data_IF_600859986389
#
_entry.id   IF_600859986389
#
_cell.length_a   1.000
_cell.length_b   1.000
_cell.length_c   1.000
_cell.angle_alpha   90.00
_cell.angle_beta   90.00
_cell.angle_gamma   90.00
#
_symmetry.space_group_name_H-M   'P 1'
#
loop_
_entity.id
_entity.type
_entity.pdbx_description
1 polymer ?
#
# COMPACT_ATOMS: atom_id res chain seq x y z
N UNK A 1 -19.97 -20.18 -23.13
CA UNK A 1 -18.69 -20.87 -22.75
C UNK A 1 -17.96 -20.52 -21.27
N UNK A 2 -17.43 -21.31 -20.54
CA UNK A 2 -16.94 -20.46 -19.18
C UNK A 2 -15.58 -19.68 -19.60
N UNK A 3 -15.67 -18.85 -18.47
CA UNK A 3 -14.20 -17.77 -18.59
C UNK A 3 -13.19 -18.58 -18.23
N UNK A 4 -12.42 -18.48 -19.48
CA UNK A 4 -10.44 -18.98 -19.39
C UNK A 4 -9.60 -17.76 -18.43
N UNK A 5 -8.93 -18.49 -17.38
CA UNK A 5 -7.92 -18.03 -17.09
C UNK A 5 -6.74 -18.00 -17.83
N UNK A 6 -6.12 -16.56 -17.84
CA UNK A 6 -4.74 -16.20 -18.28
C UNK A 6 -4.05 -15.19 -17.81
N UNK A 7 -2.98 -15.31 -18.27
CA UNK A 7 -2.02 -13.86 -17.72
C UNK A 7 -2.30 -12.68 -18.93
N UNK A 8 -2.36 -11.48 -17.99
CA UNK A 8 -2.52 -10.30 -18.80
C UNK A 8 -1.50 -9.79 -19.59
N UNK A 9 -1.72 -9.62 -20.64
CA UNK A 9 -0.80 -8.90 -21.98
C UNK A 9 -0.88 -7.64 -21.93
N UNK A 10 -0.09 -6.63 -22.41
CA UNK A 10 -0.12 -5.28 -22.88
C UNK A 10 -1.89 -4.59 -23.68
N UNK A 11 -1.97 -5.81 -24.46
CA UNK A 11 -2.64 -5.89 -25.46
C UNK A 11 -4.28 -6.19 -24.54
N UNK A 12 -3.94 -6.17 -23.53
CA UNK A 12 -5.32 -5.82 -22.46
C UNK A 12 -6.12 -4.71 -21.75
N UNK A 13 -4.98 -4.18 -21.76
CA UNK A 13 -4.73 -2.77 -20.73
C UNK A 13 -5.52 -1.99 -20.90
N UNK A 14 -6.56 -1.37 -22.15
CA UNK A 14 -7.55 -0.50 -22.05
C UNK A 14 -9.05 -1.51 -21.35
N UNK A 15 -8.85 -3.00 -21.77
CA UNK A 15 -9.77 -3.52 -21.34
C UNK A 15 -10.32 -3.88 -19.33
N UNK A 16 -8.82 -3.87 -19.21
CA UNK A 16 -8.62 -3.82 -17.48
C UNK A 16 -8.42 -2.57 -16.74
N UNK A 17 -8.45 -1.22 -17.82
CA UNK A 17 -9.12 0.29 -17.29
C UNK A 17 -10.31 0.10 -17.11
N UNK A 18 -10.84 -0.10 -18.29
CA UNK A 18 -12.30 -0.29 -18.48
C UNK A 18 -12.85 -1.06 -16.74
N UNK A 19 -13.07 -1.99 -16.78
CA UNK A 19 -12.64 -3.09 -15.38
C UNK A 19 -13.04 -2.14 -14.35
N UNK A 20 -11.69 -1.54 -14.45
CA UNK A 20 -11.15 -0.44 -13.37
C UNK A 20 -12.45 0.80 -12.87
N UNK A 21 -12.54 0.98 -14.23
CA UNK A 21 -13.68 2.09 -14.18
C UNK A 21 -14.72 1.78 -13.89
N UNK A 22 -15.45 0.54 -13.78
CA UNK A 22 -16.41 -0.68 -13.98
C UNK A 22 -16.77 -0.47 -11.96
N UNK A 23 -15.84 -1.03 -11.58
CA UNK A 23 -15.50 -1.55 -10.27
C UNK A 23 -15.91 -1.02 -9.11
N UNK A 24 -16.43 0.30 -8.74
CA UNK A 24 -15.71 1.34 -7.36
C UNK A 24 -16.29 0.58 -6.29
N UNK A 25 -14.93 0.38 -5.66
CA UNK A 25 -15.83 0.40 -4.22
C UNK A 25 -16.59 0.88 -2.96
N UNK A 26 -17.82 0.15 -2.78
CA UNK A 26 -18.50 1.24 -2.08
C UNK A 26 -18.88 1.28 -0.71
N UNK A 27 -18.40 2.48 0.16
CA UNK A 27 -18.38 2.32 1.07
C UNK A 27 -19.05 3.77 2.16
N UNK A 28 -18.41 4.18 2.79
CA UNK A 28 -19.42 5.25 3.39
C UNK A 28 -19.16 6.70 2.56
N UNK A 29 -17.76 6.81 1.65
CA UNK A 29 -17.98 7.20 0.48
C UNK A 29 -17.74 6.31 -1.06
N UNK A 30 -18.37 6.16 -2.32
CA UNK A 30 -17.86 5.89 -3.20
C UNK A 30 -16.18 6.66 -3.73
N UNK A 31 -15.32 4.97 -3.47
CA UNK A 31 -14.02 5.36 -4.02
C UNK A 31 -14.30 4.42 -5.28
N UNK A 32 -12.73 4.98 -5.95
CA UNK A 32 -12.29 4.59 -7.17
C UNK A 32 -10.68 4.37 -6.87
N UNK A 33 -10.09 2.93 -6.98
CA UNK A 33 -8.95 3.43 -6.92
C UNK A 33 -7.94 2.96 -8.28
N UNK A 34 -7.55 3.53 -8.85
CA UNK A 34 -7.57 3.83 -10.57
C UNK A 34 -6.13 3.41 -10.41
N UNK A 35 -6.09 2.81 -11.57
CA UNK A 35 -4.77 2.79 -12.10
C UNK A 35 -4.28 3.44 -13.62
N UNK A 36 -4.94 4.59 -13.93
CA UNK A 36 -4.72 5.51 -14.90
C UNK A 36 -3.25 5.81 -14.97
N UNK A 37 -2.19 6.04 -16.77
CA UNK A 37 -3.10 5.71 -17.66
C UNK A 37 -2.59 3.76 -18.39
N UNK A 38 -1.87 3.87 -17.03
CA UNK A 38 -1.55 2.08 -17.80
C UNK A 38 -1.70 1.62 -16.53
N UNK A 39 -2.25 0.78 -16.24
CA UNK A 39 -2.54 -0.94 -15.50
C UNK A 39 -0.88 -1.27 -15.16
N UNK A 40 -0.32 -1.33 -16.12
CA UNK A 40 1.24 -2.16 -16.05
C UNK A 40 2.31 -1.63 -15.09
N UNK A 41 1.98 -0.46 -15.53
CA UNK A 41 3.00 0.05 -14.55
C UNK A 41 2.87 0.30 -13.13
N UNK A 42 1.55 0.58 -12.20
CA UNK A 42 1.64 0.09 -11.40
C UNK A 42 1.65 -1.43 -10.73
N UNK A 43 1.18 -1.98 -11.32
CA UNK A 43 1.77 -3.60 -11.21
C UNK A 43 3.63 -3.79 -10.83
N UNK A 44 4.21 -3.21 -11.72
CA UNK A 44 5.51 -2.89 -11.46
C UNK A 44 6.50 -2.28 -10.22
N UNK A 45 5.52 -1.80 -9.80
CA UNK A 45 5.74 -0.72 -8.37
C UNK A 45 5.09 -1.64 -7.17
N UNK A 46 4.27 -2.40 -7.24
CA UNK A 46 3.92 -3.21 -6.30
C UNK A 46 4.64 -4.60 -5.90
N UNK A 47 5.32 -5.30 -7.11
CA UNK A 47 5.60 -6.32 -6.83
C UNK A 47 6.86 -6.66 -8.03
N UNK A 48 8.52 -6.97 -7.24
CA UNK A 48 9.01 -7.03 -7.97
C UNK A 48 9.57 -8.23 -8.99
N UNK A 49 8.27 -9.36 -8.84
CA UNK A 49 7.96 -9.89 -10.39
C UNK A 49 6.21 -9.88 -10.16
N UNK A 50 6.22 -8.77 -11.15
CA UNK A 50 4.62 -8.95 -11.22
C UNK A 50 3.68 -9.85 -12.17
N UNK A 51 2.97 -10.40 -11.84
CA UNK A 51 2.08 -11.47 -12.17
C UNK A 51 0.58 -10.93 -12.10
N UNK A 52 0.02 -10.50 -13.40
CA UNK A 52 -1.46 -9.98 -13.56
C UNK A 52 -2.14 -11.38 -14.46
N UNK A 53 -3.45 -11.73 -13.61
CA UNK A 53 -4.28 -12.64 -13.67
C UNK A 53 -5.99 -12.03 -14.71
N UNK A 54 -6.45 -12.37 -15.87
CA UNK A 54 -7.56 -11.93 -16.14
C UNK A 54 -8.51 -13.18 -16.50
N UNK A 55 -9.51 -13.33 -16.48
CA UNK A 55 -10.80 -14.04 -17.18
C UNK A 55 -11.63 -13.22 -17.52
N UNK A 56 -11.53 -14.37 -19.35
CA UNK A 56 -12.67 -13.63 -20.06
C UNK A 56 -13.39 -14.82 -20.73
N UNK A 57 -14.68 -14.66 -20.88
CA UNK A 57 -15.50 -15.46 -22.01
C UNK A 57 -15.08 -15.02 -23.66
N UNK A 58 -14.53 -15.89 -24.45
CA UNK A 58 -13.96 -15.82 -25.78
C UNK A 58 -13.34 -14.48 -25.84
N UNK A 59 -13.95 -13.80 -27.39
CA UNK A 59 -13.79 -12.40 -27.45
C UNK A 59 -13.91 -11.43 -26.36
N UNK A 60 -15.11 -11.61 -25.62
CA UNK A 60 -15.65 -10.84 -24.68
C UNK A 60 -14.57 -9.95 -23.95
N UNK A 61 -15.84 -9.09 -23.50
CA UNK A 61 -14.93 -8.62 -21.98
C UNK A 61 -14.28 -9.13 -20.74
N UNK A 62 -13.17 -8.64 -20.20
CA UNK A 62 -12.80 -9.13 -19.38
C UNK A 62 -13.57 -9.28 -17.83
N UNK A 63 -13.77 -10.11 -17.02
CA UNK A 63 -14.73 -10.56 -16.49
C UNK A 63 -14.25 -10.12 -14.59
N UNK A 64 -13.08 -10.52 -15.13
CA UNK A 64 -12.26 -10.51 -13.70
C UNK A 64 -10.78 -10.00 -13.91
N UNK A 65 -10.13 -9.30 -13.31
CA UNK A 65 -8.69 -8.93 -12.54
C UNK A 65 -7.70 -9.84 -11.43
N UNK A 66 -7.00 -10.12 -11.33
CA UNK A 66 -6.52 -10.01 -10.11
C UNK A 66 -4.62 -10.28 -10.12
N UNK A 67 -3.96 -9.70 -9.56
CA UNK A 67 -2.78 -9.17 -9.31
C UNK A 67 -2.03 -10.60 -8.45
N UNK A 68 -1.18 -11.16 -8.37
CA UNK A 68 -0.70 -12.23 -7.94
C UNK A 68 0.90 -12.76 -7.70
N UNK A 69 1.28 -11.36 -8.29
CA UNK A 69 3.26 -11.08 -7.82
C UNK A 69 4.01 -11.42 -7.10
N UNK A 70 5.37 -11.43 -7.06
CA UNK A 70 6.21 -11.50 -5.85
C UNK A 70 6.95 -10.58 -5.27
N UNK A 71 7.24 -10.07 -4.47
CA UNK A 71 7.95 -9.31 -3.42
C UNK A 71 8.93 -10.05 -2.65
N UNK A 72 10.02 -9.44 -2.72
CA UNK A 72 11.47 -10.15 -2.05
C UNK A 72 11.28 -9.26 -0.73
N UNK A 73 10.83 -10.00 0.55
CA UNK A 73 10.46 -9.76 1.73
C UNK A 73 11.62 -10.38 2.93
N UNK A 74 11.80 -9.84 3.95
CA UNK A 74 12.50 -10.74 5.06
C UNK A 74 11.48 -11.57 5.76
N UNK A 75 11.78 -12.63 5.89
CA UNK A 75 11.06 -13.21 6.70
C UNK A 75 11.97 -13.89 7.45
N UNK A 76 11.10 -13.91 9.32
CA UNK A 76 12.50 -14.33 9.97
C UNK A 76 13.66 -13.90 9.52
N UNK A 77 14.27 -12.82 9.07
CA UNK A 77 15.05 -11.59 8.93
C UNK A 77 16.25 -12.52 7.68
N UNK A 78 15.32 -13.32 7.15
CA UNK A 78 16.08 -13.88 5.44
C UNK A 78 15.41 -13.03 4.65
N UNK A 79 15.63 -12.36 3.37
CA UNK A 79 15.04 -12.47 2.57
C UNK A 79 14.70 -13.54 1.42
N UNK A 80 13.24 -13.31 1.22
CA UNK A 80 12.97 -14.73 0.59
C UNK A 80 11.39 -13.74 -0.23
N UNK A 81 11.66 -14.87 -1.11
CA UNK A 81 9.69 -13.81 -2.29
C UNK A 81 8.69 -14.76 -1.72
N UNK A 82 8.20 -13.49 -1.36
CA UNK A 82 6.54 -13.91 -0.72
C UNK A 82 5.10 -13.27 -1.90
N UNK A 83 4.63 -14.10 -2.33
CA UNK A 83 3.27 -13.87 -3.25
C UNK A 83 2.31 -12.84 -2.98
N UNK A 84 1.89 -11.72 -3.67
CA UNK A 84 1.16 -10.71 -3.06
C UNK A 84 -0.27 -10.99 -3.61
N UNK A 85 -1.72 -11.11 -3.44
CA UNK A 85 -2.49 -11.10 -3.78
C UNK A 85 -3.42 -9.47 -3.95
N UNK A 86 -3.36 -9.04 -4.81
CA UNK A 86 -4.14 -7.82 -4.85
C UNK A 86 -4.52 -7.29 -6.28
N UNK A 87 -5.59 -5.99 -6.37
CA UNK A 87 -5.62 -5.64 -7.64
C UNK A 87 -6.92 -6.40 -7.74
N UNK A 88 -7.89 -7.59 -7.30
CA UNK A 88 -9.06 -8.17 -7.17
C UNK A 88 -10.32 -7.21 -7.80
N UNK A 89 -10.45 -7.20 -9.14
CA UNK A 89 -11.89 -6.74 -9.91
C UNK A 89 -12.69 -8.29 -9.91
N UNK A 90 -14.33 -7.73 -10.32
CA UNK A 90 -14.69 -8.58 -10.57
C UNK A 90 -16.11 -7.58 -11.02
N UNK A 91 -16.28 -8.10 -12.63
CA UNK A 91 -17.43 -7.23 -13.21
C UNK A 91 -18.82 -7.54 -12.54
N UNK A 92 -19.96 -6.95 -12.94
CA UNK A 92 -20.71 -7.13 -12.02
C UNK A 92 -21.86 -8.03 -12.55
N UNK A 93 -21.85 -7.81 -13.91
CA UNK A 93 -22.48 -9.58 -14.35
C UNK A 93 -21.91 -10.67 -13.95
N UNK A 94 -20.43 -10.72 -13.75
CA UNK A 94 -20.03 -12.31 -13.35
C UNK A 94 -19.82 -12.22 -11.62
N UNK A 95 -20.77 -11.23 -10.88
CA UNK A 95 -20.91 -11.88 -9.41
C UNK A 95 -21.38 -12.61 -9.28
N UNK A 96 -20.75 -13.46 -8.46
CA UNK A 96 -21.14 -15.22 -7.95
C UNK A 96 -19.97 -15.72 -7.28
N UNK A 97 -20.17 -16.65 -6.24
CA UNK A 97 -19.22 -17.06 -5.74
C UNK A 97 -18.53 -18.68 -6.39
N UNK A 98 -19.20 -18.76 -7.98
CA UNK A 98 -18.00 -19.74 -8.87
C UNK A 98 -17.16 -18.96 -9.39
N UNK A 99 -17.22 -17.60 -9.47
CA UNK A 99 -16.02 -17.34 -10.44
C UNK A 99 -15.29 -17.39 -9.57
N UNK A 100 -15.36 -16.62 -8.53
CA UNK A 100 -14.55 -16.81 -7.23
C UNK A 100 -13.68 -18.35 -7.12
N UNK A 101 -14.21 -19.11 -6.54
CA UNK A 101 -14.12 -20.55 -6.44
C UNK A 101 -13.12 -21.01 -7.81
N UNK A 102 -13.36 -21.03 -8.99
CA UNK A 102 -12.39 -21.02 -10.21
C UNK A 102 -11.41 -20.25 -10.05
N UNK A 103 -11.37 -19.25 -9.60
CA UNK A 103 -9.78 -18.44 -9.45
C UNK A 103 -8.97 -18.83 -8.36
N UNK A 104 -9.61 -18.99 -6.92
CA UNK A 104 -9.28 -20.14 -6.03
C UNK A 104 -8.34 -21.34 -6.63
N UNK A 105 -9.46 -22.38 -6.93
CA UNK A 105 -8.73 -23.70 -7.50
C UNK A 105 -7.42 -22.92 -8.70
N UNK A 106 -7.71 -21.94 -9.75
CA UNK A 106 -6.94 -21.75 -10.59
C UNK A 106 -5.45 -21.75 -10.15
N UNK A 107 -5.75 -20.52 -9.03
CA UNK A 107 -4.50 -20.15 -8.05
C UNK A 107 -3.59 -21.64 -6.92
N UNK A 108 -4.50 -22.02 -6.32
CA UNK A 108 -4.45 -23.41 -5.63
C UNK A 108 -3.46 -24.49 -6.26
N UNK A 109 -3.67 -24.51 -7.86
CA UNK A 109 -2.88 -25.61 -8.55
C UNK A 109 -1.31 -25.46 -9.15
N UNK A 110 -1.38 -23.85 -8.70
CA UNK A 110 0.19 -23.44 -8.70
C UNK A 110 0.82 -22.84 -8.23
N UNK A 111 0.24 -22.84 -6.54
CA UNK A 111 0.59 -22.38 -5.49
C UNK A 111 1.45 -23.99 -4.69
N UNK A 112 2.95 -23.82 -4.57
CA UNK A 112 3.19 -24.79 -3.93
C UNK A 112 3.33 -24.37 -2.10
N UNK A 113 3.72 -25.80 -1.15
CA UNK A 113 3.33 -25.69 0.12
C UNK A 113 4.37 -24.69 0.70
N UNK A 114 5.30 -24.20 -0.12
CA UNK A 114 6.53 -23.54 0.65
C UNK A 114 6.26 -21.59 0.33
N UNK A 115 5.45 -21.79 -0.31
CA UNK A 115 5.18 -20.43 -0.75
C UNK A 115 4.16 -19.22 -0.11
N UNK A 116 4.84 -18.28 0.40
CA UNK A 116 3.98 -17.82 1.21
C UNK A 116 3.14 -16.59 0.42
N UNK A 117 1.72 -16.08 1.00
CA UNK A 117 0.63 -15.06 -0.01
C UNK A 117 0.88 -14.85 1.23
N UNK A 118 0.66 -13.06 0.64
CA UNK A 118 0.05 -12.32 1.37
C UNK A 118 -1.02 -11.20 0.75
N UNK A 119 -2.04 -10.92 1.96
CA UNK A 119 -3.11 -9.68 0.99
C UNK A 119 -3.38 -8.71 2.19
N UNK A 120 -3.94 -7.92 1.83
CA UNK A 120 -4.60 -7.05 2.86
C UNK A 120 -6.05 -6.62 2.42
N UNK A 121 -6.68 -6.40 3.34
CA UNK A 121 -8.23 -6.19 3.11
C UNK A 121 -8.49 -4.87 3.61
N UNK A 122 -9.04 -3.75 3.08
CA UNK A 122 -10.25 -2.86 4.07
C UNK A 122 -10.69 -3.45 5.05
N UNK A 123 -11.20 -2.78 6.17
CA UNK A 123 -12.07 -3.47 7.22
C UNK A 123 -13.70 -2.93 6.36
N UNK A 124 -13.89 -2.22 5.82
CA UNK A 124 -14.89 -1.95 5.30
C UNK A 124 -15.65 -2.23 3.89
N UNK A 125 -14.41 -3.53 3.33
CA UNK A 125 -14.81 -3.93 2.50
C UNK A 125 -15.55 -5.11 2.99
N UNK A 126 -16.96 -5.00 2.82
CA UNK A 126 -17.60 -6.75 3.34
C UNK A 126 -17.54 -7.45 1.97
N UNK A 127 -17.52 -6.82 1.21
CA UNK A 127 -17.83 -7.73 -0.22
C UNK A 127 -16.58 -8.70 -0.18
N UNK A 128 -15.31 -7.91 -0.31
CA UNK A 128 -14.47 -9.10 -0.85
C UNK A 128 -14.02 -10.15 1.12
N UNK A 129 -14.56 -9.88 2.41
CA UNK A 129 -14.77 -10.43 3.31
C UNK A 129 -15.54 -11.68 3.07
N UNK A 130 -16.91 -11.38 2.74
CA UNK A 130 -17.67 -11.71 2.34
C UNK A 130 -17.87 -13.13 1.15
N UNK A 131 -16.51 -12.75 0.72
CA UNK A 131 -16.52 -13.59 -0.69
C UNK A 131 -15.21 -14.34 -0.51
N UNK A 132 -14.45 -14.33 -0.46
CA UNK A 132 -12.55 -14.59 -0.72
C UNK A 132 -12.73 -15.21 0.73
N UNK A 133 -12.81 -14.57 1.63
CA UNK A 133 -12.41 -14.86 2.73
C UNK A 133 -13.74 -15.59 3.69
N UNK A 134 -14.46 -16.38 2.63
CA UNK A 134 -15.55 -16.47 3.79
C UNK A 134 -15.52 -17.72 4.14
N UNK A 135 -14.51 -18.82 3.94
CA UNK A 135 -14.02 -19.92 4.79
C UNK A 135 -15.00 -20.79 4.20
N UNK A 136 -15.97 -20.56 3.03
CA UNK A 136 -16.78 -21.75 2.51
C UNK A 136 -15.51 -22.77 1.66
N UNK A 137 -16.38 -24.04 1.47
CA UNK A 137 -15.67 -24.94 1.38
C UNK A 137 -14.97 -24.86 -0.52
N UNK A 138 -13.71 -25.04 -0.53
CA UNK A 138 -12.85 -25.05 -1.72
C UNK A 138 -12.12 -23.52 -1.59
N UNK A 139 -12.32 -22.92 -1.19
CA UNK A 139 -11.42 -21.41 -0.98
C UNK A 139 -10.40 -21.63 0.13
N UNK A 140 -9.33 -20.80 -0.11
CA UNK A 140 -7.96 -21.17 0.51
C UNK A 140 -8.75 -20.62 2.19
N UNK A 141 -7.73 -20.44 3.26
CA UNK A 141 -7.91 -19.98 4.18
C UNK A 141 -7.22 -18.78 4.13
N UNK A 142 -7.66 -18.00 5.28
CA UNK A 142 -7.41 -16.70 5.27
C UNK A 142 -7.17 -16.36 6.68
N UNK A 143 -5.82 -16.67 7.00
CA UNK A 143 -5.23 -15.84 8.35
C UNK A 143 -4.69 -14.75 8.74
N UNK A 144 -5.58 -14.33 9.52
CA UNK A 144 -4.98 -12.71 10.44
C UNK A 144 -3.77 -12.84 10.42
N UNK A 145 -3.43 -11.51 9.97
CA UNK A 145 -2.02 -12.04 10.74
C UNK A 145 -1.71 -10.25 10.63
N UNK A 146 -2.47 -9.30 11.68
CA UNK A 146 -2.10 -7.92 12.36
C UNK A 146 -3.25 -7.53 11.60
N UNK A 147 -3.70 -6.10 12.70
CA UNK A 147 -4.30 -5.00 11.95
C UNK A 147 -3.39 -3.58 11.52
N UNK A 148 -3.86 -2.83 10.75
CA UNK A 148 -3.11 -1.84 10.01
C UNK A 148 -3.81 -0.82 10.54
N UNK A 149 -3.17 -0.01 10.85
CA UNK A 149 -3.86 1.74 10.65
C UNK A 149 -3.10 2.62 9.90
N UNK A 150 -4.00 3.11 8.96
CA UNK A 150 -3.39 4.12 7.73
C UNK A 150 -3.98 5.11 8.52
N UNK A 151 -2.99 6.55 8.71
CA UNK A 151 -2.97 7.54 9.47
C UNK A 151 -2.78 8.73 7.79
N UNK A 152 -3.98 9.44 7.75
CA UNK A 152 -3.78 10.68 6.63
C UNK A 152 -3.24 11.65 7.50
N UNK A 153 -2.06 12.27 7.71
CA UNK A 153 -1.37 13.21 8.24
C UNK A 153 -1.78 14.60 7.32
N UNK A 154 -2.63 15.31 8.36
CA UNK A 154 -2.62 16.89 7.24
C UNK A 154 -1.85 18.09 7.61
N UNK A 155 -1.68 17.88 9.08
CA UNK A 155 -0.32 19.44 10.16
C UNK A 155 0.03 18.93 11.05
N UNK A 156 1.23 19.11 11.41
CA UNK A 156 2.28 18.94 11.93
C UNK A 156 1.66 18.18 13.56
N UNK A 157 2.23 18.29 14.35
CA UNK A 157 2.09 17.86 16.31
C UNK A 157 2.49 19.33 16.49
N UNK A 158 3.31 20.07 16.11
CA UNK A 158 4.43 21.51 16.81
C UNK A 158 4.75 20.73 17.58
N UNK A 159 5.72 19.40 17.97
CA UNK A 159 6.72 18.91 18.53
C UNK A 159 8.00 19.84 17.77
N UNK A 160 9.38 19.70 18.63
CA UNK A 160 10.62 19.67 18.41
C UNK A 160 11.50 19.01 19.24
N UNK A 161 12.24 18.55 18.55
CA UNK A 161 13.17 17.38 18.65
C UNK A 161 14.57 18.18 18.82
N UNK A 162 15.16 18.70 19.29
CA UNK A 162 16.54 19.78 19.21
C UNK A 162 18.06 18.74 18.70
N UNK A 163 17.64 17.70 19.27
CA UNK A 163 19.11 16.35 19.09
C UNK A 163 19.19 15.78 17.71
N UNK A 164 17.75 16.25 17.36
CA UNK A 164 17.62 15.51 15.73
C UNK A 164 17.83 16.65 14.39
N UNK A 165 18.41 16.04 13.65
CA UNK A 165 18.70 16.88 12.25
C UNK A 165 18.30 15.91 11.06
N UNK A 166 17.14 16.95 10.67
CA UNK A 166 16.80 16.11 9.57
C UNK A 166 17.36 16.74 8.37
N UNK A 167 17.63 16.51 7.29
CA UNK A 167 17.81 16.65 6.10
C UNK A 167 16.99 15.47 4.68
N UNK A 168 17.31 16.52 3.55
CA UNK A 168 16.73 15.46 2.43
C UNK A 168 17.81 14.47 1.90
N UNK A 169 17.96 13.56 1.18
CA UNK A 169 19.23 12.62 0.99
C UNK A 169 19.57 13.03 -0.28
N UNK A 170 20.93 12.79 -0.65
CA UNK A 170 21.34 13.18 -1.84
C UNK A 170 21.92 11.55 -2.45
N UNK A 171 22.35 11.47 -3.29
CA UNK A 171 23.33 10.26 -4.05
C UNK A 171 25.00 9.75 -3.33
N UNK A 172 25.38 10.81 -2.48
CA UNK A 172 26.29 10.16 -1.40
C UNK A 172 25.69 9.40 -0.48
N UNK A 173 24.34 9.60 0.19
CA UNK A 173 24.09 8.96 1.31
C UNK A 173 23.65 7.72 0.70
N UNK A 174 23.18 7.24 -0.45
CA UNK A 174 23.16 6.04 -0.87
C UNK A 174 23.96 4.82 0.32
N UNK A 175 25.31 5.04 0.23
CA UNK A 175 25.75 3.86 0.97
C UNK A 175 25.66 3.36 2.38
N UNK A 176 25.48 5.08 3.15
CA UNK A 176 24.74 4.68 4.37
C UNK A 176 23.37 4.36 4.25
N UNK A 177 22.77 4.81 3.33
CA UNK A 177 20.96 4.55 3.72
C UNK A 177 21.14 2.63 3.85
N UNK A 178 21.72 2.04 2.49
CA UNK A 178 21.72 0.80 2.59
C UNK A 178 22.46 -0.38 3.46
N UNK A 179 23.26 0.84 4.30
CA UNK A 179 23.50 0.07 5.57
C UNK A 179 22.97 -0.24 6.38
N UNK A 180 21.94 1.70 7.13
CA UNK A 180 21.19 1.21 8.00
C UNK A 180 19.63 0.20 7.66
N UNK A 181 19.82 -0.11 6.51
CA UNK A 181 18.80 -1.03 5.71
C UNK A 181 19.04 -2.66 6.38
N UNK A 182 20.26 -2.73 5.78
CA UNK A 182 20.60 -4.27 5.68
C UNK A 182 20.79 -4.25 7.76
N UNK A 183 21.13 -3.07 8.44
CA UNK A 183 21.11 -3.47 9.81
C UNK A 183 19.64 -3.97 10.33
N UNK A 184 18.99 -2.59 9.64
CA UNK A 184 17.86 -2.76 10.55
C UNK A 184 16.53 -3.61 10.08
N UNK A 185 16.44 -3.82 8.28
CA UNK A 185 15.51 -4.69 7.65
C UNK A 185 14.95 -6.01 8.30
N UNK A 186 16.35 -6.96 8.46
CA UNK A 186 15.85 -7.94 8.70
C UNK A 186 15.85 -8.19 10.69
N UNK A 187 15.16 -7.36 11.31
CA UNK A 187 14.68 -7.03 12.42
C UNK A 187 13.33 -7.24 12.55
N UNK A 188 12.67 -6.82 10.92
CA UNK A 188 10.96 -6.65 10.94
C UNK A 188 10.39 -7.72 10.18
N UNK A 189 9.40 -8.86 10.30
CA UNK A 189 8.77 -9.33 9.28
C UNK A 189 8.12 -8.42 8.33
N UNK A 190 8.10 -9.06 7.09
CA UNK A 190 7.63 -8.61 6.38
C UNK A 190 8.32 -7.44 4.94
N UNK A 191 9.36 -6.78 6.21
CA UNK A 191 9.80 -5.54 5.36
C UNK A 191 10.71 -6.11 4.48
N UNK A 192 10.37 -4.90 2.65
CA UNK A 192 10.43 -5.49 1.71
C UNK A 192 12.50 -4.69 1.18
N UNK A 193 13.21 -6.26 0.98
CA UNK A 193 14.57 -6.33 0.58
C UNK A 193 14.43 -5.36 -0.23
N UNK A 194 14.97 -3.90 -0.14
CA UNK A 194 15.32 -3.08 -0.83
C UNK A 194 16.98 -2.91 -0.95
N UNK A 195 17.45 -2.60 -2.46
CA UNK A 195 18.65 -1.93 -2.73
C UNK A 195 18.42 -0.39 -3.52
N UNK A 196 19.36 -0.30 -2.87
CA UNK A 196 19.01 1.25 -2.84
C UNK A 196 20.00 2.21 -4.53
N UNK A 197 20.97 1.36 -5.20
CA UNK A 197 21.36 1.37 -6.04
C UNK A 197 20.57 1.10 -7.02
N UNK A 198 19.69 0.11 -7.52
CA UNK A 198 18.81 -0.18 -8.02
C UNK A 198 17.92 1.18 -8.06
N UNK A 199 17.51 1.89 -7.38
CA UNK A 199 16.52 2.91 -7.77
C UNK A 199 17.31 4.27 -8.26
N UNK A 200 18.71 4.07 -7.81
CA UNK A 200 20.01 5.01 -9.08
C UNK A 200 19.76 4.83 -10.47
N UNK A 201 19.71 3.37 -10.33
CA UNK A 201 19.53 2.40 -11.82
C UNK A 201 18.09 3.08 -12.58
N UNK A 202 16.97 3.50 -12.00
CA UNK A 202 15.92 3.51 -12.62
C UNK A 202 15.08 2.23 -12.69
N UNK A 203 15.31 1.41 -11.84
CA UNK A 203 14.42 0.16 -11.78
C UNK A 203 12.97 0.35 -11.55
N UNK A 204 12.22 -0.23 -12.64
CA UNK A 204 10.65 0.27 -12.49
C UNK A 204 10.00 0.05 -10.99
N UNK A 205 10.89 -1.16 -10.09
CA UNK A 205 10.10 -1.39 -9.11
C UNK A 205 10.07 0.13 -8.08
N UNK A 206 11.08 0.88 -8.73
CA UNK A 206 10.98 2.44 -7.90
C UNK A 206 10.36 3.40 -8.63
N UNK A 207 9.37 3.41 -9.57
CA UNK A 207 8.95 4.18 -10.65
C UNK A 207 8.38 5.07 -9.77
N UNK A 208 8.79 6.91 -10.14
CA UNK A 208 7.97 8.09 -9.08
C UNK A 208 8.80 8.02 -8.40
N UNK A 209 9.83 7.08 -7.76
CA UNK A 209 10.31 7.60 -6.54
C UNK A 209 12.03 8.18 -6.72
N UNK A 210 12.92 9.23 -6.29
CA UNK A 210 13.93 9.24 -6.42
C UNK A 210 14.43 9.29 -5.04
N UNK A 211 16.04 9.42 -4.50
CA UNK A 211 16.57 9.49 -3.32
C UNK A 211 16.59 10.64 -2.69
N UNK A 212 16.24 11.67 -3.63
CA UNK A 212 16.22 13.13 -3.25
C UNK A 212 14.11 12.85 -2.35
N UNK A 213 14.07 12.49 -2.35
CA UNK A 213 12.48 12.25 -1.88
C UNK A 213 12.47 11.42 -0.24
N UNK A 214 14.04 10.67 -0.04
CA UNK A 214 14.16 10.50 1.01
C UNK A 214 14.70 11.57 2.18
N UNK A 215 14.27 11.38 3.51
CA UNK A 215 14.83 12.06 4.46
C UNK A 215 15.43 11.55 5.23
N UNK A 216 16.44 11.94 5.77
CA UNK A 216 16.93 11.52 6.82
C UNK A 216 17.30 12.34 8.48
N UNK A 217 17.43 11.22 9.39
CA UNK A 217 17.74 11.78 10.25
C UNK A 217 18.90 11.61 11.21
N UNK A 218 19.34 12.46 12.05
CA UNK A 218 21.00 12.34 11.95
C UNK A 218 20.81 12.96 13.85
N UNK A 219 21.16 11.90 14.42
CA UNK A 219 21.71 12.50 16.05
C UNK A 219 23.55 12.71 16.01
N UNK A 220 23.74 13.69 16.05
CA UNK A 220 25.49 13.62 15.50
C UNK A 220 25.65 13.50 13.75
N UNK A 221 26.84 12.67 14.12
CA UNK A 221 27.03 11.96 12.39
C UNK A 221 26.11 11.06 12.26
N UNK A 222 25.85 10.39 13.00
CA UNK A 222 24.90 9.18 13.17
C UNK A 222 23.56 9.06 12.80
N UNK A 223 23.66 8.44 11.34
CA UNK A 223 22.10 8.08 11.06
C UNK A 223 21.14 7.18 11.64
N UNK A 224 19.97 7.64 12.26
CA UNK A 224 19.11 7.17 13.24
C UNK A 224 18.05 6.87 12.57
N UNK A 225 17.82 7.34 11.30
CA UNK A 225 16.18 7.18 10.39
C UNK A 225 16.34 6.96 9.30
N UNK A 226 15.47 7.07 8.06
CA UNK A 226 14.81 7.30 6.66
C UNK A 226 13.86 7.07 7.03
N UNK A 227 12.92 7.68 5.97
CA UNK A 227 11.72 7.42 5.22
C UNK A 227 11.79 8.42 4.49
N UNK A 228 10.82 8.21 2.75
CA UNK A 228 10.57 8.89 2.09
C UNK A 228 8.83 8.96 1.60
N UNK A 229 8.84 10.10 1.37
CA UNK A 229 7.75 10.68 0.56
C UNK A 229 7.44 10.06 -0.85
N UNK A 230 6.46 9.04 -1.66
CA UNK A 230 6.36 8.45 -3.04
C UNK A 230 5.04 9.37 -3.23
N UNK A 231 5.28 10.16 -3.99
CA UNK A 231 4.18 10.50 -5.19
C UNK A 231 3.44 9.37 -5.98
N UNK A 232 2.84 8.56 -6.14
CA UNK A 232 2.20 7.92 -6.54
C UNK A 232 1.45 8.11 -7.80
N UNK A 233 0.66 9.41 -7.82
CA UNK A 233 -1.02 10.04 -8.27
C UNK A 233 -0.54 9.98 -9.74
N UNK A 234 0.37 9.57 -10.62
CA UNK A 234 0.88 8.96 -11.71
C UNK A 234 0.34 7.88 -12.35
N UNK A 235 0.43 6.60 -11.54
CA UNK A 235 -0.25 5.37 -11.68
C UNK A 235 -0.87 4.67 -10.86
N UNK A 236 -1.26 5.46 -9.52
CA UNK A 236 -2.14 4.86 -8.40
C UNK A 236 -3.38 6.01 -7.94
N UNK A 237 -3.99 6.17 -8.00
CA UNK A 237 -4.99 7.35 -7.90
C UNK A 237 -6.08 6.94 -7.04
N UNK A 238 -6.45 8.02 -6.20
CA UNK A 238 -8.44 7.48 -5.58
C UNK A 238 -9.02 8.50 -5.69
N UNK A 239 -10.28 8.12 -6.36
CA UNK A 239 -11.03 9.01 -7.08
C UNK A 239 -12.66 9.27 -5.97
N UNK A 240 -12.77 10.45 -5.89
CA UNK A 240 -13.44 10.05 -4.72
C UNK A 240 -14.96 10.52 -5.78
N UNK A 241 -15.42 9.34 -6.08
CA UNK A 241 -16.86 9.28 -7.16
C UNK A 241 -18.12 10.35 -6.33
N UNK A 242 -18.07 9.31 -5.06
CA UNK A 242 -19.66 10.47 -4.20
C UNK A 242 -19.56 10.49 -2.67
N UNK A 243 -19.83 11.36 -1.97
CA UNK A 243 -20.17 11.42 -0.94
C UNK A 243 -21.97 10.86 -0.44
N UNK A 244 -21.52 10.68 0.82
CA UNK A 244 -22.85 9.94 1.39
C UNK A 244 -24.15 11.72 1.27
N UNK A 245 -25.25 11.07 0.74
CA UNK A 245 -26.26 11.84 0.16
C UNK A 245 -26.61 13.41 1.32
N UNK A 246 -26.28 14.42 1.33
CA UNK A 246 -26.12 15.47 2.57
C UNK A 246 -24.77 15.93 3.02
N UNK A 247 -24.31 15.47 2.86
CA UNK A 247 -22.60 15.49 3.12
C UNK A 247 -22.01 16.98 2.03
N UNK A 248 -22.57 16.74 0.69
CA UNK A 248 -21.95 17.89 -0.34
C UNK A 248 -21.44 19.26 0.05
N UNK A 249 -22.73 19.65 0.60
CA UNK A 249 -22.46 21.07 1.21
C UNK A 249 -21.57 21.05 2.55
N UNK A 250 -21.53 19.94 3.18
CA UNK A 250 -20.61 20.40 4.12
C UNK A 250 -19.05 20.04 3.78
N UNK A 251 -18.60 19.38 2.74
CA UNK A 251 -17.76 19.60 2.05
C UNK A 251 -16.84 21.33 1.51
N UNK A 252 -17.96 22.01 1.37
CA UNK A 252 -17.51 23.50 1.31
C UNK A 252 -16.87 24.05 2.43
N UNK A 253 -18.01 23.84 3.57
CA UNK A 253 -17.57 24.41 5.20
C UNK A 253 -16.74 23.55 5.24
N UNK A 254 -16.57 22.91 5.08
CA UNK A 254 -14.71 22.12 5.63
C UNK A 254 -13.72 22.26 4.86
N UNK A 255 -13.96 22.21 3.25
CA UNK A 255 -12.77 22.87 2.31
C UNK A 255 -12.31 24.19 2.88
N UNK A 256 -13.26 25.05 3.22
CA UNK A 256 -12.80 26.41 3.74
C UNK A 256 -12.23 26.58 5.41
N UNK A 257 -12.61 25.78 6.14
CA UNK A 257 -12.35 25.64 7.98
C UNK A 257 -10.49 24.50 7.27
N UNK A 258 -10.40 23.96 6.11
CA UNK A 258 -9.30 23.45 5.99
C UNK A 258 -8.27 24.30 5.13
N UNK A 259 -8.94 24.73 4.60
CA UNK A 259 -8.10 26.47 4.48
C UNK A 259 -7.55 27.16 5.32
N UNK A 260 -8.64 27.38 6.20
CA UNK A 260 -8.26 28.30 7.52
C UNK A 260 -7.26 27.89 8.83
N UNK A 261 -7.17 26.40 9.04
CA UNK A 261 -6.72 25.91 9.82
C UNK A 261 -6.03 24.46 9.79
N UNK A 262 -5.58 24.15 8.46
CA UNK A 262 -5.01 23.01 7.36
C UNK A 262 -5.93 22.10 7.63
N UNK A 263 -5.51 21.17 6.59
CA UNK A 263 -6.41 19.83 6.41
C UNK A 263 -6.40 19.48 5.06
N UNK A 264 -7.01 18.12 4.55
CA UNK A 264 -6.81 17.88 2.93
C UNK A 264 -7.91 18.54 2.90
N UNK A 265 -8.03 19.69 1.66
CA UNK A 265 -9.10 19.42 0.88
C UNK A 265 -9.92 18.61 0.16
N UNK A 266 -11.23 18.02 0.87
CA UNK A 266 -11.81 17.04 -0.17
C UNK A 266 -12.09 17.21 -1.07
N UNK A 267 -11.84 16.23 -2.42
CA UNK A 267 -12.04 16.92 -3.93
C UNK A 267 -13.74 16.82 -4.46
N UNK A 268 -13.72 17.44 -5.29
CA UNK A 268 -15.07 17.12 -5.46
C UNK A 268 -15.28 15.95 -5.91
N UNK A 269 -16.93 15.82 -6.01
CA UNK A 269 -17.27 14.45 -6.77
C UNK A 269 -17.12 14.25 -8.11
N UNK A 270 -16.16 13.14 -8.24
CA UNK A 270 -15.34 13.12 -9.58
C UNK A 270 -13.75 13.05 -9.58
N UNK A 271 -13.24 14.21 -8.47
CA UNK A 271 -11.81 14.69 -7.89
C UNK A 271 -10.97 13.51 -7.58
N UNK A 272 -9.48 13.93 -7.73
CA UNK A 272 -8.60 12.68 -7.28
C UNK A 272 -8.50 13.44 -5.64
N UNK A 273 -7.86 12.25 -4.44
CA UNK A 273 -7.26 12.88 -3.73
C UNK A 273 -5.71 13.11 -3.76
N UNK A 274 -4.92 14.10 -3.27
CA UNK A 274 -3.97 14.26 -3.16
C UNK A 274 -3.26 14.04 -2.07
N UNK A 275 -2.46 13.15 -1.98
CA UNK A 275 -2.00 12.81 -0.74
C UNK A 275 0.05 11.80 -1.40
N UNK A 276 0.87 12.12 -0.72
CA UNK A 276 1.90 11.61 -0.82
C UNK A 276 2.00 10.24 0.37
N UNK A 277 2.94 9.40 0.02
CA UNK A 277 2.57 7.67 1.14
C UNK A 277 3.99 7.73 1.42
N UNK A 278 3.86 7.48 2.77
CA UNK A 278 5.00 7.06 3.65
C UNK A 278 5.48 5.99 3.33
N UNK A 279 6.85 6.04 2.50
CA UNK A 279 7.77 4.79 2.28
C UNK A 279 8.85 4.74 2.96
N UNK A 280 9.74 2.97 3.20
CA UNK A 280 10.70 2.67 3.77
C UNK A 280 11.05 3.25 4.92
N UNK A 281 10.05 3.01 5.79
CA UNK A 281 10.24 3.85 7.22
C UNK A 281 10.83 2.71 8.01
N UNK A 282 12.75 3.33 8.16
CA UNK A 282 13.64 2.04 9.17
C UNK A 282 13.89 3.38 9.96
N UNK A 283 13.66 3.11 11.27
CA UNK A 283 14.45 4.19 12.45
C UNK A 283 14.78 3.12 13.56
N UNK A 284 16.29 3.64 13.80
CA UNK A 284 16.56 2.77 15.19
C UNK A 284 15.64 2.67 16.65
N UNK A 285 16.17 1.57 17.49
CA UNK A 285 15.33 1.09 18.36
C UNK A 285 13.68 1.43 18.44
N UNK A 286 13.16 1.60 16.97
CA UNK A 286 12.01 2.38 16.91
C UNK A 286 11.20 3.30 17.76
N UNK A 287 12.26 4.40 17.69
CA UNK A 287 12.58 5.39 18.45
C UNK A 287 11.10 6.45 17.42
N UNK A 288 9.95 6.85 18.12
CA UNK A 288 9.06 7.47 17.69
C UNK A 288 9.32 8.81 17.95
N UNK A 289 10.48 9.44 18.35
CA UNK A 289 10.59 10.50 18.14
C UNK A 289 11.54 11.30 16.88
N UNK A 290 12.16 10.50 16.66
CA UNK A 290 13.14 10.21 15.37
C UNK A 290 12.13 10.50 14.26
N UNK A 291 10.52 9.43 13.76
CA UNK A 291 9.75 9.48 13.09
C UNK A 291 9.38 10.73 13.31
N UNK A 292 8.90 11.34 14.66
CA UNK A 292 8.20 12.72 14.58
C UNK A 292 8.60 13.81 14.30
N UNK A 293 10.05 13.86 14.29
CA UNK A 293 10.87 14.76 13.58
C UNK A 293 11.22 14.90 12.11
N UNK A 294 11.12 13.53 11.86
CA UNK A 294 11.14 13.29 10.12
C UNK A 294 9.59 13.94 9.61
N UNK A 295 8.77 13.36 10.13
CA UNK A 295 7.18 13.87 9.78
C UNK A 295 6.96 15.34 9.66
N UNK A 296 7.44 15.66 10.92
CA UNK A 296 7.33 17.25 11.18
C UNK A 296 7.74 18.16 10.32
N UNK A 297 8.80 17.67 9.79
CA UNK A 297 9.97 18.35 8.80
C UNK A 297 9.56 18.39 7.59
N UNK A 298 8.69 16.99 7.09
CA UNK A 298 8.32 17.02 5.83
C UNK A 298 6.81 17.12 5.51
N UNK A 299 6.23 17.64 6.95
CA UNK A 299 4.74 18.78 6.84
C UNK A 299 5.07 20.31 6.92
N UNK A 300 6.19 20.76 7.30
CA UNK A 300 6.60 21.91 7.63
C UNK A 300 6.86 22.71 6.31
N UNK A 301 8.11 21.73 5.30
CA UNK A 301 8.83 21.88 4.27
C UNK A 301 7.53 21.95 2.67
N UNK A 302 6.12 21.63 3.04
CA UNK A 302 5.13 21.50 1.80
C UNK A 302 5.18 22.92 1.69
N UNK A 303 5.63 23.53 0.59
CA UNK A 303 5.15 25.07 0.15
C UNK A 303 4.51 25.38 -0.74
N UNK A 304 3.62 24.40 -1.40
CA UNK A 304 2.38 25.19 -1.76
C UNK A 304 2.04 24.06 -2.31
N UNK A 305 0.58 23.32 -2.08
CA UNK A 305 -0.57 22.60 -2.18
C UNK A 305 -0.52 21.13 -1.69
N UNK A 306 -1.63 21.41 -0.53
CA UNK A 306 -2.52 20.35 0.13
C UNK A 306 -2.15 18.66 -0.33
N UNK A 307 -1.40 18.26 -0.32
CA UNK A 307 -0.92 16.85 0.15
C UNK A 307 -1.00 16.47 1.68
N UNK A 308 -1.65 15.61 1.84
CA UNK A 308 -1.85 15.08 2.75
C UNK A 308 -0.40 13.83 2.86
N UNK A 309 -0.23 13.32 4.38
CA UNK A 309 0.99 12.10 4.29
C UNK A 309 0.45 11.07 4.62
N UNK A 310 -0.24 9.66 3.64
CA UNK A 310 -0.36 8.51 3.99
C UNK A 310 0.84 7.88 4.99
N UNK A 311 0.11 7.29 5.83
CA UNK A 311 1.68 6.66 6.64
C UNK A 311 0.87 5.19 7.47
N UNK A 312 1.00 4.46 7.37
CA UNK A 312 0.31 2.86 7.70
C UNK A 312 1.24 2.09 9.13
N UNK A 313 1.19 1.76 9.84
CA UNK A 313 1.34 1.00 10.85
C UNK A 313 0.26 -0.02 11.01
N UNK A 314 1.13 -1.41 11.47
CA UNK A 314 0.67 -2.01 12.51
C UNK A 314 0.21 -1.57 13.71
N UNK A 315 -1.11 -2.22 14.33
CA UNK A 315 -1.62 -1.65 15.42
C UNK A 315 -0.84 -1.79 16.73
N UNK A 316 0.23 -3.01 16.89
CA UNK A 316 1.76 -3.19 17.42
C UNK A 316 2.57 -2.28 17.54
N UNK A 317 2.70 -1.61 16.31
CA UNK A 317 3.57 -0.80 15.85
C UNK A 317 4.32 0.12 16.64
N UNK A 318 5.36 0.09 17.65
CA UNK A 318 5.70 1.35 18.56
C UNK A 318 5.96 2.66 17.91
N UNK A 319 6.40 2.59 16.47
CA UNK A 319 6.13 3.93 15.76
C UNK A 319 5.20 4.56 15.64
N UNK A 320 4.34 4.21 15.60
CA UNK A 320 2.62 4.64 16.02
C UNK A 320 2.40 5.61 17.07
N UNK A 321 3.26 5.59 18.28
CA UNK A 321 3.45 7.00 18.96
C UNK A 321 3.82 7.96 18.56
N UNK A 322 4.83 8.24 17.22
CA UNK A 322 5.03 8.86 17.05
C UNK A 322 3.93 10.10 16.01
N UNK A 323 2.98 9.10 15.83
CA UNK A 323 1.34 9.88 15.35
C UNK A 323 0.32 10.81 15.89
N UNK A 324 0.52 10.64 17.42
CA UNK A 324 0.05 11.29 18.48
C UNK A 324 0.06 12.58 18.24
N UNK A 325 -1.17 13.10 19.20
CA UNK A 325 -0.80 14.83 18.39
C UNK A 325 -1.10 15.43 16.79
N UNK A 326 -0.84 14.36 16.64
CA UNK A 326 -1.14 15.20 14.30
C UNK A 326 -2.05 14.95 13.98
N UNK A 327 -2.95 16.10 13.46
CA UNK A 327 -4.40 16.46 13.30
C UNK A 327 -4.37 15.26 11.86
N UNK A 328 -5.07 14.21 12.17
CA UNK A 328 -5.42 12.88 11.09
C UNK A 328 -6.29 12.15 10.92
N UNK A 329 -6.77 11.80 9.64
CA UNK A 329 -7.68 10.80 9.57
C UNK A 329 -7.24 9.46 9.44
N UNK A 330 -8.46 8.33 9.85
CA UNK A 330 -7.76 7.18 10.32
C UNK A 330 -8.69 6.26 9.40
N UNK A 331 -7.91 4.92 8.40
CA UNK A 331 -8.61 4.04 8.07
C UNK A 331 -8.02 2.77 8.89
N UNK A 332 -8.51 1.51 8.51
CA UNK A 332 -7.84 0.38 8.77
C UNK A 332 -8.43 -0.30 8.10
N UNK A 333 -7.39 -1.35 8.12
CA UNK A 333 -7.67 -2.63 7.17
C UNK A 333 -6.92 -3.62 7.62
N UNK A 334 -6.63 -5.11 7.14
CA UNK A 334 -6.73 -6.15 7.94
C UNK A 334 -5.28 -6.67 6.96
N UNK A 335 -4.41 -7.37 7.67
CA UNK A 335 -3.52 -7.64 6.83
C UNK A 335 -3.24 -9.74 6.88
N UNK A 336 -3.65 -10.38 5.89
CA UNK A 336 -3.92 -11.96 6.11
C UNK A 336 -2.73 -12.68 5.50
N UNK A 337 -2.78 -13.71 5.73
CA UNK A 337 -1.79 -14.67 4.74
C UNK A 337 -2.61 -15.68 4.98
N UNK A 338 -2.89 -16.55 3.21
CA UNK A 338 -3.44 -17.25 2.73
C UNK A 338 -2.86 -18.25 2.40
N UNK A 339 -3.37 -19.24 3.13
CA UNK A 339 -3.16 -21.00 3.52
C UNK A 339 -3.91 -21.65 2.23
N UNK A 340 -3.21 -22.48 1.13
CA UNK A 340 -3.53 -23.31 0.49
C UNK A 340 -3.28 -25.06 1.32
N UNK A 341 -2.50 -25.09 1.91
CA UNK A 341 -1.80 -26.31 1.98
C UNK A 341 -1.52 -26.39 3.59
N UNK A 342 -1.93 -25.30 4.73
CA UNK A 342 -1.88 -25.31 5.84
C UNK A 342 -2.33 -23.53 6.81
N UNK A 343 -1.99 -23.68 7.78
CA UNK A 343 -1.64 -22.43 8.48
C UNK A 343 0.08 -21.68 8.11
N UNK A 344 0.02 -20.67 7.63
CA UNK A 344 1.35 -20.15 7.02
C UNK A 344 2.00 -19.58 8.12
N UNK A 345 1.42 -19.30 9.24
CA UNK A 345 1.39 -18.20 10.21
C UNK A 345 2.93 -19.02 11.28
N UNK A 346 2.37 -20.34 10.80
CA UNK A 346 3.89 -21.45 11.99
C UNK A 346 4.91 -21.35 11.60
N UNK A 347 5.37 -20.98 10.68
CA UNK A 347 6.72 -20.57 9.67
C UNK A 347 7.35 -19.14 10.80
N UNK A 348 6.45 -18.21 11.23
CA UNK A 348 6.89 -17.19 11.56
C UNK A 348 7.58 -16.59 13.21
N UNK A 349 8.13 -16.42 13.36
CA UNK A 349 8.87 -15.77 14.73
C UNK A 349 8.13 -14.92 15.21
N UNK A 350 8.40 -14.19 16.15
CA UNK A 350 7.68 -13.55 16.96
C UNK A 350 8.17 -11.59 16.56
N UNK A 351 9.34 -11.63 15.50
CA UNK A 351 9.90 -10.18 14.98
C UNK A 351 8.31 -9.40 14.33
N UNK A 352 8.40 -7.88 14.87
CA UNK A 352 7.46 -7.35 14.63
C UNK A 352 7.35 -7.21 13.13
N UNK A 353 6.01 -7.09 12.50
CA UNK A 353 5.51 -6.67 11.17
C UNK A 353 5.87 -5.53 11.16
N UNK A 354 6.41 -4.94 9.34
CA UNK A 354 6.28 -4.15 8.72
C UNK A 354 5.26 -4.07 7.85
N UNK A 355 4.78 -2.86 7.48
CA UNK A 355 3.63 -3.05 6.24
C UNK A 355 4.02 -1.33 5.49
N UNK A 356 4.48 -2.08 4.25
CA UNK A 356 4.71 -1.09 3.04
C UNK A 356 3.68 -0.74 2.19
N UNK A 357 2.58 0.63 2.93
CA UNK A 357 1.52 1.05 2.40
C UNK A 357 1.61 1.83 1.23
N UNK A 358 2.82 2.19 0.70
CA UNK A 358 2.61 2.22 -0.90
C UNK A 358 2.99 1.92 -1.66
N UNK A 359 3.22 0.12 -1.74
CA UNK A 359 2.91 -0.87 -2.40
C UNK A 359 1.78 -1.92 -2.02
N UNK A 360 1.22 -1.27 -1.66
CA UNK A 360 -0.55 -2.27 -1.51
C UNK A 360 -1.28 -1.98 -2.42
#
# INVERSE_FOLDING_TARGET
>A
MSAVFRQATADDGEAILHLFRSTPQRGRVVLNFEREPDYFCGSQVICDQPESWIARRDQGDVQMLFGFGQRTLYINGIPRPVRYAHDLRLAEGSRGGRMILRMARHVGERVSADELIQTVILSDNSVSMNSVASGRAGLPVYYPCGDIETSLLFAPAGRNHSDIIVRRATAEDVPAMQALHDELAPGRQFYPSYCFAKMLAGDNYYSGLSISDYWLAFRGDALVGMTALWDQKHFKQTRVLAYPRGLSWLRYLWNVWASLFGGVRLPEAGGQMSYLTLHSTLIRDDDSCVLDALLGQMLNRRTQKSHAIAAGFFMQDPLRKALKGYRRQVMTSEHFLIGYHGDPRQELDKRLPYIEIARL
#
